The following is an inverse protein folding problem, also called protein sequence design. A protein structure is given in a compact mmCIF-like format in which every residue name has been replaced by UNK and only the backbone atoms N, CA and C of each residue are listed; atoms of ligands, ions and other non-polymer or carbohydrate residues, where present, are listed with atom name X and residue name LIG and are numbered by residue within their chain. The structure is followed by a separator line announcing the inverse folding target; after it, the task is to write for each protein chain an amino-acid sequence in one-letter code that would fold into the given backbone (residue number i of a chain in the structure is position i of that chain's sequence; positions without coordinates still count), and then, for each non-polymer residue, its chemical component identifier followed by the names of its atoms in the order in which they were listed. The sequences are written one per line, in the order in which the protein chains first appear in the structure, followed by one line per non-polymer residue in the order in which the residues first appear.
data_IF_069011413508
#
_entry.id   IF_069011413508
#
_cell.length_a   1.000
_cell.length_b   1.000
_cell.length_c   1.000
_cell.angle_alpha   90.00
_cell.angle_beta   90.00
_cell.angle_gamma   90.00
#
_symmetry.space_group_name_H-M   'P 1'
#
loop_
_entity.id
_entity.type
_entity.pdbx_description
1 polymer ?
#
# COMPACT_ATOMS: atom_id res chain seq x y z
N UNK A 1 25.54 -8.24 0.92
CA UNK A 1 24.92 -6.86 2.03
C UNK A 1 24.41 -5.65 0.93
N UNK A 2 23.17 -5.62 0.73
CA UNK A 2 22.60 -4.96 -0.10
C UNK A 2 22.06 -3.45 0.61
N UNK A 3 23.14 -2.65 1.48
CA UNK A 3 22.44 -1.87 2.06
C UNK A 3 22.19 -0.72 1.07
N UNK A 4 20.66 -0.62 1.08
CA UNK A 4 19.73 0.59 0.24
C UNK A 4 20.19 1.81 0.62
N UNK A 5 21.12 2.59 0.88
CA UNK A 5 21.69 4.14 1.36
C UNK A 5 20.64 4.79 0.52
N UNK A 6 19.44 5.67 1.58
CA UNK A 6 18.84 6.48 0.85
C UNK A 6 19.54 7.62 0.21
N UNK A 7 19.28 8.28 -0.39
CA UNK A 7 19.52 9.51 -1.41
C UNK A 7 19.51 10.39 -0.35
N UNK A 8 20.69 11.59 -0.12
CA UNK A 8 20.13 12.37 1.64
C UNK A 8 19.64 13.34 1.22
N UNK A 9 18.76 13.88 0.31
CA UNK A 9 18.10 15.23 -0.76
C UNK A 9 16.43 15.13 -0.89
N UNK A 10 16.16 13.93 -0.17
CA UNK A 10 14.94 13.64 0.38
C UNK A 10 14.32 13.86 1.83
N UNK A 11 13.72 14.97 1.87
CA UNK A 11 13.01 15.47 2.92
C UNK A 11 12.10 14.67 3.58
N UNK A 12 11.68 14.46 4.70
CA UNK A 12 10.86 13.38 5.27
C UNK A 12 9.51 13.93 5.52
N UNK A 13 8.33 13.45 5.17
CA UNK A 13 7.11 14.09 5.16
C UNK A 13 7.25 14.54 6.53
N UNK A 14 6.38 15.57 7.12
CA UNK A 14 5.83 15.87 8.43
C UNK A 14 5.17 14.90 9.01
N UNK A 15 5.22 14.30 10.11
CA UNK A 15 4.29 13.46 11.06
C UNK A 15 3.05 14.38 11.01
N UNK A 16 1.94 13.59 10.77
CA UNK A 16 0.68 14.30 10.45
C UNK A 16 -0.12 14.49 11.79
N UNK A 17 -0.85 15.56 12.66
CA UNK A 17 -1.49 15.40 13.68
C UNK A 17 -2.32 14.33 14.05
N UNK A 18 -3.00 13.39 12.96
CA UNK A 18 -3.69 12.69 13.13
C UNK A 18 -2.88 11.24 13.58
N UNK A 19 -1.59 11.12 13.23
CA UNK A 19 -0.57 10.29 13.64
C UNK A 19 0.61 10.83 14.81
N UNK A 20 0.70 11.85 15.39
CA UNK A 20 0.78 12.34 16.26
C UNK A 20 1.45 11.05 17.49
N UNK A 21 0.64 10.50 17.81
CA UNK A 21 0.20 9.50 19.27
C UNK A 21 1.05 8.21 18.38
N UNK A 22 0.82 8.17 17.14
CA UNK A 22 1.57 6.81 17.37
C UNK A 22 2.76 6.57 16.37
N UNK A 23 3.80 5.60 17.23
CA UNK A 23 5.08 5.23 17.25
C UNK A 23 5.47 5.51 16.18
N UNK A 24 7.13 6.11 15.88
CA UNK A 24 7.82 6.34 14.77
C UNK A 24 9.28 5.73 14.97
N UNK A 25 10.03 5.59 13.88
CA UNK A 25 11.15 4.95 14.07
C UNK A 25 11.71 5.95 12.47
N UNK A 26 13.39 6.00 13.20
CA UNK A 26 13.67 7.11 11.56
C UNK A 26 13.06 8.40 11.31
N UNK A 27 12.46 8.95 12.40
CA UNK A 27 11.62 9.90 11.61
C UNK A 27 10.40 9.56 11.12
N UNK A 28 9.95 8.83 10.76
CA UNK A 28 8.40 8.28 9.95
C UNK A 28 7.34 7.76 11.29
N UNK A 29 6.40 8.00 11.34
CA UNK A 29 5.24 7.05 11.40
C UNK A 29 5.18 5.90 11.55
N UNK A 30 5.17 4.73 11.82
CA UNK A 30 5.48 3.49 11.74
C UNK A 30 3.42 2.85 11.69
N UNK A 31 2.96 2.64 10.30
CA UNK A 31 1.94 2.21 10.15
C UNK A 31 1.36 1.06 10.95
N UNK A 32 0.04 1.31 11.27
CA UNK A 32 -0.60 0.31 12.40
C UNK A 32 -0.37 -1.25 11.77
N UNK A 33 -0.42 -1.53 10.87
CA UNK A 33 -0.38 -2.97 10.30
C UNK A 33 1.54 -3.13 10.13
N UNK A 34 2.14 -2.29 10.67
CA UNK A 34 3.61 -2.74 10.31
C UNK A 34 4.12 -3.63 11.53
N UNK A 35 4.35 -4.85 10.82
CA UNK A 35 5.17 -6.16 11.60
C UNK A 35 6.15 -5.27 12.41
N UNK A 36 5.87 -5.48 14.34
CA UNK A 36 6.98 -4.56 14.83
C UNK A 36 7.94 -5.95 16.11
N UNK A 37 9.11 -5.80 15.89
CA UNK A 37 9.68 -6.07 17.13
C UNK A 37 8.82 -5.50 18.08
N UNK A 38 9.56 -6.29 19.78
CA UNK A 38 9.40 -5.10 20.63
C UNK A 38 8.29 -4.35 20.82
N UNK A 39 6.72 -5.27 20.58
CA UNK A 39 5.80 -4.10 20.79
C UNK A 39 5.41 -2.78 20.45
N UNK A 40 5.77 -3.11 19.40
CA UNK A 40 5.32 -1.61 18.16
C UNK A 40 6.30 -0.72 17.84
N UNK A 41 7.41 -1.24 18.71
CA UNK A 41 9.15 -0.41 18.48
C UNK A 41 9.90 -0.14 17.59
N UNK A 42 9.85 -1.38 17.14
CA UNK A 42 11.17 -1.61 15.87
C UNK A 42 10.53 -2.55 15.09
N UNK A 43 10.43 -1.18 13.66
CA UNK A 43 9.15 -1.56 12.43
C UNK A 43 10.24 -2.57 11.49
N UNK A 44 9.75 -3.82 10.80
CA UNK A 44 9.98 -4.77 10.13
C UNK A 44 9.36 -3.90 8.62
N UNK A 45 10.17 -2.73 8.44
CA UNK A 45 9.60 -2.19 7.37
C UNK A 45 9.80 -2.95 6.10
N UNK A 46 8.20 -3.06 5.11
CA UNK A 46 7.84 -3.57 4.38
C UNK A 46 7.20 -5.07 4.75
N UNK A 47 7.24 -5.24 6.25
CA UNK A 47 6.37 -6.42 6.37
C UNK A 47 5.39 -6.10 7.18
N UNK A 48 4.22 -6.68 6.78
CA UNK A 48 2.93 -6.65 7.64
C UNK A 48 2.36 -7.42 8.65
N UNK A 49 1.94 -7.24 9.65
CA UNK A 49 1.39 -7.73 10.97
C UNK A 49 0.24 -8.46 10.54
N UNK A 50 0.16 -9.66 10.62
CA UNK A 50 -1.13 -10.73 10.42
C UNK A 50 -2.02 -10.16 10.92
N UNK A 51 -2.06 -10.28 12.13
CA UNK A 51 -3.12 -9.86 13.00
C UNK A 51 -3.33 -8.59 12.79
N UNK A 52 -2.73 -7.45 13.29
CA UNK A 52 -3.87 -6.20 12.72
C UNK A 52 -4.04 -5.81 11.61
N UNK A 53 -3.38 -6.92 10.24
CA UNK A 53 -3.97 -6.71 9.09
C UNK A 53 -5.24 -7.26 9.02
N UNK A 54 -5.62 -8.33 10.00
CA UNK A 54 -6.65 -9.17 10.01
C UNK A 54 -7.94 -8.22 10.97
N UNK A 55 -7.14 -7.00 12.10
CA UNK A 55 -8.04 -6.47 12.60
C UNK A 55 -8.58 -5.06 11.78
N UNK A 56 -7.36 -4.40 10.75
CA UNK A 56 -8.17 -3.41 9.78
C UNK A 56 -9.09 -4.00 8.93
N UNK A 57 -9.04 -5.10 7.82
CA UNK A 57 -10.15 -5.74 7.38
C UNK A 57 -11.17 -5.78 7.77
N UNK A 58 -11.11 -6.64 9.26
CA UNK A 58 -12.08 -6.82 9.90
C UNK A 58 -13.26 -5.56 10.46
N UNK A 59 -12.63 -4.67 10.85
CA UNK A 59 -13.42 -3.68 10.90
C UNK A 59 -13.27 -2.38 10.67
N UNK A 60 -12.89 -2.43 9.14
CA UNK A 60 -12.90 -1.25 8.43
C UNK A 60 -11.79 0.13 9.08
N UNK A 61 -10.29 0.13 9.51
CA UNK A 61 -9.61 0.95 9.71
C UNK A 61 -8.89 1.40 8.96
N UNK A 62 -8.00 2.00 9.16
CA UNK A 62 -7.06 2.83 8.39
C UNK A 62 -5.76 1.59 8.65
N UNK A 63 -4.90 0.97 7.68
CA UNK A 63 -4.03 0.47 7.59
C UNK A 63 -2.89 1.50 7.93
N UNK A 64 -2.90 2.83 7.91
CA UNK A 64 -1.96 3.21 9.03
C UNK A 64 -1.95 4.65 10.26
N UNK A 65 -3.20 4.45 10.40
CA UNK A 65 -3.47 5.30 12.09
C UNK A 65 -4.23 3.80 12.53
N UNK A 66 -4.63 3.25 12.21
CA UNK A 66 -5.21 1.94 13.06
C UNK A 66 -7.23 2.29 13.26
N UNK A 67 -7.51 3.82 13.00
CA UNK A 67 -8.78 4.09 12.90
C UNK A 67 -9.47 3.95 12.07
N UNK A 68 -10.91 4.12 12.57
CA UNK A 68 -12.12 3.74 11.84
C UNK A 68 -12.14 4.75 10.59
N UNK A 69 -12.26 4.57 9.12
CA UNK A 69 -12.62 5.77 8.31
C UNK A 69 -13.34 6.59 8.30
N UNK A 70 -13.70 7.95 7.90
CA UNK A 70 -14.71 8.57 7.55
C UNK A 70 -14.96 8.39 6.14
N UNK A 71 -16.36 9.04 5.62
CA UNK A 71 -16.64 9.27 4.61
C UNK A 71 -15.98 8.35 3.01
N UNK A 72 -14.64 8.89 3.40
CA UNK A 72 -13.91 8.19 2.32
C UNK A 72 -12.71 7.61 2.09
N UNK A 73 -12.68 6.52 1.74
CA UNK A 73 -11.42 5.30 1.97
C UNK A 73 -10.69 5.82 0.55
N UNK A 74 -8.97 5.82 0.76
CA UNK A 74 -8.35 5.28 -0.13
C UNK A 74 -7.81 4.24 -0.48
N UNK A 75 -7.51 3.96 -1.78
CA UNK A 75 -6.88 2.64 -1.94
C UNK A 75 -6.02 2.87 -2.90
N UNK A 76 -4.89 1.84 -2.18
CA UNK A 76 -3.35 2.20 -3.26
C UNK A 76 -2.86 0.92 -3.29
N UNK A 77 -2.85 0.79 -5.18
CA UNK A 77 -2.83 -0.40 -5.86
C UNK A 77 -2.39 0.10 -7.23
N UNK A 78 -1.79 -1.23 -8.07
CA UNK A 78 -1.32 -1.19 -9.07
C UNK A 78 -2.38 -1.64 -10.01
N UNK A 79 -1.97 -1.49 -11.05
CA UNK A 79 -2.90 -1.72 -12.55
C UNK A 79 -3.39 -3.45 -12.82
N UNK A 80 -1.96 -4.47 -12.11
CA UNK A 80 -2.79 -5.77 -11.91
C UNK A 80 -3.45 -6.12 -11.02
N UNK A 81 -3.48 -5.52 -9.57
CA UNK A 81 -4.63 -5.27 -8.37
C UNK A 81 -5.97 -4.82 -9.03
N UNK A 82 -6.00 -3.91 -9.73
CA UNK A 82 -7.39 -3.39 -10.42
C UNK A 82 -8.00 -4.49 -11.73
N UNK A 83 -6.96 -4.89 -12.16
CA UNK A 83 -7.73 -6.23 -13.55
C UNK A 83 -8.01 -7.16 -12.66
N UNK A 84 -7.30 -8.15 -11.88
CA UNK A 84 -7.54 -8.58 -10.21
C UNK A 84 -8.95 -8.04 -10.07
N UNK A 85 -9.83 -7.25 -9.62
CA UNK A 85 -10.75 -6.65 -8.94
C UNK A 85 -10.65 -6.95 -7.50
N UNK A 86 -9.10 -6.92 -6.73
CA UNK A 86 -9.02 -6.45 -5.38
C UNK A 86 -8.16 -6.01 -5.37
N UNK A 87 -7.94 -4.94 -4.12
CA UNK A 87 -6.74 -4.22 -4.02
C UNK A 87 -5.87 -5.06 -2.96
N UNK A 88 -4.74 -5.52 -2.21
CA UNK A 88 -4.47 -6.56 -1.48
C UNK A 88 -4.15 -5.89 -0.45
N UNK A 89 -4.34 -4.44 -0.59
CA UNK A 89 -3.97 -3.79 0.54
C UNK A 89 -5.03 -3.07 1.36
N UNK A 90 -5.12 -2.58 2.76
CA UNK A 90 -6.20 -2.06 3.05
C UNK A 90 -6.53 -0.49 2.90
N UNK A 91 -7.61 -0.42 3.34
CA UNK A 91 -7.80 1.16 3.23
C UNK A 91 -7.07 2.48 3.67
N UNK A 92 -6.96 3.46 3.51
CA UNK A 92 -6.62 4.78 4.11
C UNK A 92 -7.13 5.53 4.06
N UNK A 93 -7.10 6.92 5.04
CA UNK A 93 -7.66 8.27 5.22
C UNK A 93 -7.28 8.90 3.91
N UNK A 94 -7.72 9.60 3.36
CA UNK A 94 -7.40 10.81 2.07
C UNK A 94 -5.55 11.25 3.02
N UNK A 95 -5.82 11.26 3.92
CA UNK A 95 -4.54 12.61 4.79
C UNK A 95 -3.34 11.18 4.66
N UNK A 96 -3.90 9.87 5.47
CA UNK A 96 -2.46 9.42 5.44
C UNK A 96 -2.43 8.37 4.42
N UNK A 97 -2.80 8.52 3.13
CA UNK A 97 -2.62 7.72 2.05
C UNK A 97 -1.28 8.99 1.62
N UNK A 98 -1.79 10.61 1.64
CA UNK A 98 -0.94 11.67 1.24
C UNK A 98 0.16 11.23 1.86
N UNK A 99 0.56 11.09 3.49
CA UNK A 99 1.40 11.09 4.12
C UNK A 99 2.30 9.62 3.75
N UNK A 100 1.55 8.27 3.30
CA UNK A 100 1.89 7.24 2.69
C UNK A 100 2.93 7.41 1.44
N UNK A 101 2.11 7.71 0.77
CA UNK A 101 3.03 8.34 -0.84
C UNK A 101 4.16 9.06 -0.60
N UNK A 102 4.33 10.13 0.24
CA UNK A 102 5.41 10.38 0.56
C UNK A 102 6.69 10.11 1.36
N UNK A 103 6.11 9.23 2.73
CA UNK A 103 6.88 8.46 3.36
C UNK A 103 7.90 7.34 3.01
N UNK A 104 6.96 6.56 1.77
CA UNK A 104 7.25 5.28 1.30
C UNK A 104 7.89 5.29 0.46
N UNK A 105 9.66 4.48 0.54
CA UNK A 105 10.33 5.11 -0.89
C UNK A 105 9.79 4.07 -2.33
N UNK A 106 9.04 3.43 -2.01
CA UNK A 106 8.53 2.60 -3.68
C UNK A 106 7.04 3.67 -4.11
N UNK A 107 6.63 3.52 -3.26
CA UNK A 107 5.46 5.18 -3.71
C UNK A 107 6.29 6.35 -4.41
N UNK A 108 7.08 7.08 -3.45
CA UNK A 108 7.11 8.22 -3.18
C UNK A 108 8.65 8.42 -4.59
N UNK A 109 8.63 6.72 -5.09
CA UNK A 109 9.75 6.59 -6.70
C UNK A 109 11.20 7.14 -5.84
N UNK A 110 11.63 6.74 -4.81
CA UNK A 110 13.18 6.42 -4.50
C UNK A 110 13.56 6.07 -4.74
N UNK A 111 13.18 4.08 -4.73
CA UNK A 111 14.01 2.86 -5.38
C UNK A 111 12.90 2.37 -6.86
N UNK A 112 14.10 1.91 -7.39
CA UNK A 112 13.41 1.90 -9.38
C UNK A 112 13.25 0.35 -9.01
N UNK A 113 13.56 -0.65 -7.98
CA UNK A 113 13.64 -2.12 -7.75
C UNK A 113 12.70 -2.79 -6.65
N UNK A 114 11.60 -3.69 -6.26
CA UNK A 114 11.98 -3.91 -5.24
C UNK A 114 12.83 -4.65 -4.42
N UNK A 115 12.46 -4.57 -2.97
CA UNK A 115 13.82 -5.73 -2.55
C UNK A 115 14.09 -7.36 -3.25
N UNK A 116 15.23 -7.26 -3.79
CA UNK A 116 15.78 -8.93 -4.22
C UNK A 116 14.90 -9.88 -3.52
N UNK A 117 14.93 -10.09 -1.83
CA UNK A 117 13.98 -10.72 -1.32
C UNK A 117 13.17 -10.69 -0.13
N UNK A 118 12.18 -11.12 -0.02
CA UNK A 118 10.54 -10.75 0.66
C UNK A 118 11.77 -10.23 1.78
N UNK A 119 11.17 -9.07 2.57
CA UNK A 119 11.52 -8.11 4.06
C UNK A 119 11.59 -9.43 5.14
N UNK A 120 10.38 -10.07 5.17
CA UNK A 120 9.64 -11.21 5.83
C UNK A 120 10.76 -12.00 6.28
N UNK A 121 11.25 -12.97 4.68
CA UNK A 121 12.36 -13.61 4.99
C UNK A 121 13.55 -13.40 5.06
N UNK A 122 13.63 -12.10 5.85
CA UNK A 122 15.14 -11.95 6.58
C UNK A 122 14.75 -11.18 7.73
N UNK A 123 13.65 -11.95 8.35
CA UNK A 123 13.56 -11.48 9.79
C UNK A 123 14.25 -12.39 10.52
N UNK A 124 15.43 -11.63 10.92
CA UNK A 124 16.30 -11.89 12.58
C UNK A 124 15.21 -12.05 13.85
N UNK A 125 14.94 -13.06 13.99
CA UNK A 125 14.48 -13.32 15.27
C UNK A 125 15.08 -12.99 16.02
N UNK A 126 14.82 -12.16 17.28
CA UNK A 126 15.75 -11.44 18.45
C UNK A 126 15.65 -13.07 19.54
N UNK A 127 16.67 -12.74 19.98
CA UNK A 127 16.92 -13.94 21.15
C UNK A 127 16.06 -13.19 22.78
N UNK A 128 15.42 -12.29 22.07
CA UNK A 128 13.86 -12.04 23.41
C UNK A 128 12.95 -13.07 23.46
N UNK A 129 12.67 -14.20 24.51
CA UNK A 129 12.11 -14.83 24.62
C UNK A 129 10.31 -14.70 24.35
N UNK A 130 9.83 -13.09 24.47
CA UNK A 130 8.75 -12.87 25.40
C UNK A 130 8.52 -11.94 23.85
N UNK A 131 9.10 -11.53 22.83
CA UNK A 131 9.16 -11.69 21.59
C UNK A 131 8.49 -12.11 20.96
N UNK A 132 6.82 -11.38 20.02
CA UNK A 132 6.29 -11.75 19.07
C UNK A 132 6.80 -12.30 18.14
N UNK A 133 7.91 -11.94 17.69
CA UNK A 133 8.97 -12.83 16.77
C UNK A 133 9.17 -14.24 16.98
N UNK A 134 9.21 -14.45 17.76
CA UNK A 134 9.29 -16.23 18.19
C UNK A 134 8.14 -16.52 17.29
N UNK A 135 6.88 -16.52 17.09
CA UNK A 135 5.64 -17.51 16.27
C UNK A 135 6.06 -16.89 14.84
N UNK A 136 6.48 -15.56 14.03
CA UNK A 136 6.61 -15.63 12.86
C UNK A 136 7.01 -16.36 12.22
N UNK A 137 5.75 -16.83 11.12
CA UNK A 137 6.63 -17.62 9.92
C UNK A 137 7.30 -16.51 8.68
N UNK A 138 7.97 -17.06 8.05
CA UNK A 138 8.36 -16.78 6.75
C UNK A 138 7.27 -16.67 5.53
N UNK A 139 7.81 -15.13 4.71
CA UNK A 139 6.39 -15.65 3.42
C UNK A 139 6.78 -16.74 3.04
N UNK A 140 5.29 -17.23 2.48
CA UNK A 140 4.94 -18.08 1.34
C UNK A 140 5.24 -17.91 0.16
N UNK A 141 5.91 -18.96 -0.23
CA UNK A 141 6.77 -19.26 -1.85
C UNK A 141 5.82 -19.08 -2.52
N UNK A 142 6.21 -18.00 -3.90
CA UNK A 142 5.01 -17.66 -4.67
C UNK A 142 3.96 -16.95 -4.12
N UNK A 143 4.12 -16.54 -3.05
CA UNK A 143 3.44 -14.90 -2.72
C UNK A 143 3.71 -14.07 -3.48
N UNK A 144 2.58 -13.37 -3.72
CA UNK A 144 3.03 -11.75 -4.29
C UNK A 144 3.87 -10.96 -4.30
N UNK A 145 4.41 -10.89 -3.07
CA UNK A 145 5.35 -10.61 -2.72
C UNK A 145 6.84 -11.39 -3.06
N UNK A 146 6.80 -12.64 -3.22
CA UNK A 146 8.40 -12.95 -3.72
C UNK A 146 8.42 -13.46 -5.53
N UNK A 147 6.81 -13.09 -5.84
CA UNK A 147 6.67 -12.92 -7.86
C UNK A 147 7.71 -11.85 -7.92
N UNK A 148 7.55 -10.40 -6.97
CA UNK A 148 7.85 -9.24 -7.44
C UNK A 148 9.47 -8.84 -6.44
N UNK A 149 10.03 -10.18 -6.01
CA UNK A 149 11.54 -9.73 -5.52
C UNK A 149 12.48 -9.69 -6.35
N UNK A 150 12.74 -8.75 -6.45
CA UNK A 150 13.83 -8.10 -7.36
C UNK A 150 13.51 -7.52 -8.76
N UNK A 151 11.95 -7.08 -8.96
CA UNK A 151 11.73 -6.86 -10.10
C UNK A 151 11.43 -5.14 -10.06
N UNK A 152 11.20 -4.31 -11.47
CA UNK A 152 11.09 -3.35 -11.69
C UNK A 152 9.42 -2.92 -10.52
N UNK A 153 9.78 -1.73 -10.09
CA UNK A 153 8.68 -1.14 -9.43
C UNK A 153 7.45 -0.22 -10.85
N UNK A 154 6.54 -1.36 -10.79
CA UNK A 154 5.20 -0.95 -11.71
C UNK A 154 4.44 0.11 -11.13
N UNK A 155 3.49 1.48 -11.82
CA UNK A 155 2.86 2.44 -11.78
C UNK A 155 2.03 2.26 -10.59
N UNK A 156 2.04 2.92 -9.78
CA UNK A 156 0.97 2.93 -8.48
C UNK A 156 -0.10 3.82 -8.51
N UNK A 157 -1.32 3.76 -7.96
CA UNK A 157 -2.61 4.81 -8.04
C UNK A 157 -2.87 4.79 -6.78
N UNK A 158 -3.56 5.41 -6.37
CA UNK A 158 -4.47 6.06 -5.12
C UNK A 158 -5.99 5.72 -6.22
N UNK A 159 -6.71 5.14 -5.43
CA UNK A 159 -8.40 5.32 -5.70
C UNK A 159 -8.98 5.47 -4.59
N UNK A 160 -10.18 6.92 -4.77
CA UNK A 160 -10.67 7.05 -3.60
C UNK A 160 -12.14 6.59 -4.02
N UNK A 161 -13.08 5.85 -3.24
CA UNK A 161 -14.00 5.17 -2.83
C UNK A 161 -15.14 5.90 -1.49
N UNK A 162 -16.50 5.85 -1.67
CA UNK A 162 -16.94 5.99 -0.92
C UNK A 162 -17.01 5.08 0.67
N UNK A 163 -17.32 5.37 1.57
CA UNK A 163 -17.28 4.22 2.91
C UNK A 163 -18.39 3.34 2.96
N UNK A 164 -19.04 3.85 2.36
CA UNK A 164 -19.96 2.82 1.88
C UNK A 164 -20.44 1.36 1.26
N UNK A 165 -19.51 1.53 0.10
CA UNK A 165 -18.37 1.13 -0.83
C UNK A 165 -17.13 0.36 -0.07
N UNK A 166 -16.78 0.82 0.61
CA UNK A 166 -15.50 -0.24 1.30
C UNK A 166 -15.81 -1.31 1.63
N UNK A 167 -15.47 -2.95 0.79
CA UNK A 167 -15.99 -3.86 0.94
C UNK A 167 -14.45 -4.60 1.00
N UNK A 168 -14.58 -5.90 1.80
CA UNK A 168 -13.56 -6.72 1.91
C UNK A 168 -14.17 -8.03 1.42
N UNK A 169 -13.23 -8.58 0.49
CA UNK A 169 -13.80 -10.04 -0.42
C UNK A 169 -12.41 -10.64 -0.40
N UNK A 170 -12.89 -11.74 -0.81
CA UNK A 170 -11.63 -12.81 -0.93
C UNK A 170 -11.54 -13.42 -2.32
N UNK A 171 -11.22 -12.91 -2.78
CA UNK A 171 -10.08 -13.54 -4.10
C UNK A 171 -9.84 -15.30 -4.07
N UNK A 172 -10.93 -15.90 -4.71
CA UNK A 172 -10.21 -17.46 -4.55
C UNK A 172 -8.89 -17.96 -4.86
N UNK A 173 -8.15 -16.67 -5.63
CA UNK A 173 -6.60 -17.56 -6.68
C UNK A 173 -7.30 -18.52 -7.23
N UNK A 174 -6.05 -18.35 -8.62
CA UNK A 174 -5.88 -18.96 -9.78
C UNK A 174 -4.86 -19.87 -9.81
N UNK A 175 -4.48 -20.54 -10.69
CA UNK A 175 -3.33 -21.81 -11.23
C UNK A 175 -2.28 -20.98 -10.74
N UNK A 176 -2.31 -19.51 -10.96
CA UNK A 176 -0.91 -18.75 -11.12
C UNK A 176 -0.59 -18.04 -9.62
N UNK A 177 -1.91 -17.38 -9.06
CA UNK A 177 -1.93 -16.71 -7.95
C UNK A 177 -2.64 -17.13 -6.48
N UNK A 178 -1.95 -16.97 -5.04
CA UNK A 178 -2.84 -17.93 -4.17
C UNK A 178 -4.12 -16.89 -4.11
N UNK A 179 -4.87 -17.58 -2.99
CA UNK A 179 -6.32 -17.03 -2.20
C UNK A 179 -5.76 -15.68 -1.91
N UNK A 180 -6.59 -14.64 -1.64
CA UNK A 180 -6.41 -13.43 -1.06
C UNK A 180 -7.53 -12.81 -0.30
N UNK A 181 -7.29 -12.14 0.43
CA UNK A 181 -9.00 -11.12 1.02
C UNK A 181 -8.22 -9.89 0.64
N UNK A 182 -8.77 -8.71 0.78
CA UNK A 182 -8.48 -7.36 -0.23
C UNK A 182 -9.92 -6.48 -0.25
N UNK A 183 -9.55 -5.38 -0.59
CA UNK A 183 -10.69 -4.15 -0.86
C UNK A 183 -11.35 -5.04 -2.39
N UNK A 184 -12.57 -4.75 -2.27
CA UNK A 184 -13.28 -4.95 -3.91
C UNK A 184 -13.21 -3.74 -4.36
N UNK A 185 -12.62 -4.36 -5.78
CA UNK A 185 -12.55 -3.30 -6.31
C UNK A 185 -13.81 -3.26 -7.69
N UNK A 186 -13.95 -4.57 -8.08
CA UNK A 186 -15.03 -4.64 -9.27
C UNK A 186 -16.42 -4.20 -8.85
N UNK A 187 -17.54 -3.47 -9.52
CA UNK A 187 -18.39 -2.87 -9.76
C UNK A 187 -18.62 -1.60 -8.39
N UNK A 188 -17.76 -1.20 -7.99
CA UNK A 188 -17.37 -0.33 -6.81
C UNK A 188 -17.60 0.80 -7.30
N UNK A 189 -18.26 1.94 -7.15
CA UNK A 189 -18.33 3.34 -7.71
C UNK A 189 -17.14 3.74 -6.92
N UNK A 190 -16.53 4.40 -8.21
CA UNK A 190 -15.12 5.18 -7.78
C UNK A 190 -15.46 6.60 -7.91
N UNK A 191 -14.94 7.37 -6.80
CA UNK A 191 -14.76 9.11 -6.36
C UNK A 191 -14.63 9.90 -7.27
N UNK A 192 -12.71 9.25 -7.67
CA UNK A 192 -11.52 9.89 -8.19
C UNK A 192 -10.07 8.46 -8.17
N UNK A 193 -9.24 8.51 -8.97
CA UNK A 193 -8.24 7.92 -9.49
C UNK A 193 -7.57 8.60 -9.70
N UNK A 194 -5.98 9.14 -8.68
CA UNK A 194 -4.62 9.68 -9.57
C UNK A 194 -3.76 8.65 -9.55
N UNK A 195 -3.05 9.40 -10.52
CA UNK A 195 -1.27 8.10 -10.67
C UNK A 195 -0.53 9.25 -9.10
N UNK A 196 -0.20 8.19 -8.97
CA UNK A 196 0.87 8.03 -7.47
C UNK A 196 2.31 8.14 -8.12
N UNK A 197 3.20 7.07 -8.95
CA UNK A 197 4.03 7.29 -9.31
C UNK A 197 3.93 6.36 -10.55
N UNK A 198 4.97 6.79 -11.86
CA UNK A 198 5.07 5.48 -12.86
C UNK A 198 5.67 4.41 -12.86
N UNK A 199 5.04 3.63 -13.67
CA UNK A 199 6.17 2.45 -13.46
C UNK A 199 7.88 2.97 -13.47
N UNK A 200 8.90 2.03 -13.01
CA UNK A 200 10.27 1.82 -13.55
C UNK A 200 10.65 1.93 -14.85
N UNK A 201 11.10 3.15 -15.56
CA UNK A 201 11.24 2.62 -16.93
C UNK A 201 12.07 1.33 -17.50
N UNK A 202 11.55 0.53 -18.35
CA UNK A 202 12.39 -0.29 -19.03
C UNK A 202 12.60 -0.17 -20.03
N UNK A 203 14.07 -0.21 -20.34
CA UNK A 203 14.60 0.69 -21.33
C UNK A 203 14.09 -0.31 -22.67
N UNK A 204 13.41 -1.91 -22.38
CA UNK A 204 12.81 -2.04 -23.66
C UNK A 204 11.67 -1.58 -24.03
N UNK A 205 11.10 -0.89 -23.19
CA UNK A 205 9.24 -0.57 -22.94
C UNK A 205 8.96 0.66 -24.05
N UNK A 206 7.86 0.64 -24.79
CA UNK A 206 7.74 1.95 -25.04
C UNK A 206 7.76 2.74 -24.03
N UNK A 207 8.34 4.11 -23.98
CA UNK A 207 8.24 5.14 -23.20
C UNK A 207 6.68 5.55 -23.42
N UNK A 208 6.08 5.90 -22.67
CA UNK A 208 4.43 6.65 -22.36
C UNK A 208 3.66 5.56 -22.46
N UNK A 209 3.41 4.19 -22.33
CA UNK A 209 2.45 3.27 -22.39
C UNK A 209 1.20 4.00 -21.50
N UNK A 210 -0.05 4.12 -21.56
CA UNK A 210 -1.14 4.41 -20.46
C UNK A 210 -1.24 2.72 -19.88
N UNK A 211 -1.61 2.94 -19.17
CA UNK A 211 -2.16 1.84 -18.28
C UNK A 211 -3.89 2.16 -18.25
N UNK A 212 -4.50 0.51 -18.04
CA UNK A 212 -6.08 0.68 -17.65
C UNK A 212 -6.50 1.95 -16.46
N UNK A 213 -6.09 1.72 -15.43
CA UNK A 213 -5.99 3.01 -14.58
C UNK A 213 -5.71 4.78 -14.95
N UNK A 214 -4.85 4.96 -16.21
CA UNK A 214 -4.69 6.35 -16.68
C UNK A 214 -6.42 6.33 -17.61
N UNK A 215 -6.76 5.36 -18.23
CA UNK A 215 -7.78 5.63 -18.69
C UNK A 215 -8.75 5.91 -17.99
N UNK A 216 -9.36 5.11 -17.16
CA UNK A 216 -10.41 5.34 -16.12
C UNK A 216 -10.48 6.52 -15.71
N UNK A 217 -8.62 6.93 -15.00
CA UNK A 217 -8.87 8.44 -14.58
C UNK A 217 -9.41 9.37 -15.35
N UNK A 218 -9.32 9.39 -17.12
CA UNK A 218 -9.52 10.38 -17.44
C UNK A 218 -11.33 10.11 -17.50
N UNK A 219 -11.49 9.16 -17.90
CA UNK A 219 -13.32 8.84 -18.05
C UNK A 219 -13.62 9.77 -16.58
N UNK A 220 -13.16 8.89 -15.63
CA UNK A 220 -13.40 10.03 -14.09
C UNK A 220 -14.13 11.24 -14.14
N UNK A 221 -12.87 11.54 -14.32
CA UNK A 221 -12.41 13.07 -14.75
C UNK A 221 -13.33 13.79 -15.79
N UNK A 222 -13.53 13.17 -16.80
CA UNK A 222 -14.09 13.74 -18.34
C UNK A 222 -16.17 13.92 -17.69
N UNK A 223 -16.51 12.63 -16.81
CA UNK A 223 -17.77 12.50 -16.06
C UNK A 223 -18.31 13.53 -15.07
N UNK A 224 -17.36 14.07 -14.25
CA UNK A 224 -16.95 14.89 -13.20
C UNK A 224 -17.49 16.28 -13.61
N UNK A 225 -16.58 16.54 -14.60
CA UNK A 225 -16.72 18.14 -15.43
C UNK A 225 -18.12 18.05 -16.08
N UNK A 226 -18.60 17.01 -16.61
CA UNK A 226 -19.61 16.90 -17.74
C UNK A 226 -21.08 17.22 -16.74
N UNK A 227 -21.08 16.16 -15.66
CA UNK A 227 -21.77 15.96 -14.94
C UNK A 227 -21.80 17.51 -13.55
N UNK A 228 -20.90 18.65 -13.52
CA UNK A 228 -20.91 19.82 -12.87
C UNK A 228 -20.70 19.78 -11.37
N UNK A 229 -20.21 18.47 -10.73
CA UNK A 229 -19.18 18.00 -10.09
C UNK A 229 -18.28 18.32 -9.46
N UNK A 230 -17.52 19.59 -9.75
CA UNK A 230 -16.61 20.18 -10.13
C UNK A 230 -16.15 21.04 -8.63
N UNK A 231 -16.13 20.10 -7.63
CA UNK A 231 -15.38 20.61 -6.55
C UNK A 231 -14.30 19.60 -5.82
N UNK A 232 -13.18 20.70 -5.35
CA UNK A 232 -11.87 19.37 -5.25
C UNK A 232 -12.05 18.91 -3.97
N UNK A 233 -11.69 17.60 -3.48
CA UNK A 233 -11.40 16.84 -2.97
C UNK A 233 -9.77 17.19 -2.64
N UNK A 234 -9.55 17.84 -1.76
CA UNK A 234 -8.07 17.86 -0.97
C UNK A 234 -7.77 16.74 0.10
#
# INVERSE_FOLDING_TARGET
MDSVTPSPDSARPPILARLHDAPSAQGLTIPFVTLCHRGGRMPVWGALDPADLQLVLSFSLCQVCGHPFGDRVVVLLRPADWLRGIGPEPGLHPECAHYATAACPVLAARVSHYRSRATAARLTRCDDPQCQCAVWKPPVTGSDEDKRAGQPIEAWYAVWIDRDHYRIARHPGDEDTPPMAGVLLRDVPLLAIRKVRDATPDPGARSGERTVLDVLAAVIALDRYATGKGASPL
#
